data_IF_700016830972
#
_entry.id   IF_700016830972
#
_cell.length_a   1.000
_cell.length_b   1.000
_cell.length_c   1.000
_cell.angle_alpha   90.00
_cell.angle_beta   90.00
_cell.angle_gamma   90.00
#
_symmetry.space_group_name_H-M   'P 1'
#
loop_
_entity.id
_entity.type
_entity.pdbx_description
1 polymer ?
#
# COMPACT_ATOMS: atom_id res chain seq x y z
N UNK A 1 6.65 24.15 -3.23
CA UNK A 1 6.53 22.70 -2.24
C UNK A 1 6.79 21.83 -3.09
N UNK A 2 6.93 20.55 -2.28
CA UNK A 2 7.72 19.22 -3.21
C UNK A 2 6.21 18.83 -4.07
N UNK A 3 7.02 18.97 -5.19
CA UNK A 3 5.95 18.12 -6.58
C UNK A 3 5.19 16.79 -6.78
N UNK A 4 4.53 16.88 -7.07
CA UNK A 4 3.69 15.33 -6.46
C UNK A 4 4.55 14.12 -6.98
N UNK A 5 5.03 14.17 -8.06
CA UNK A 5 6.26 13.21 -8.36
C UNK A 5 7.55 13.34 -8.60
N UNK A 6 7.92 14.29 -7.72
CA UNK A 6 9.71 15.31 -7.13
C UNK A 6 9.76 14.35 -6.04
N UNK A 7 10.77 13.21 -6.08
CA UNK A 7 11.63 12.41 -5.07
C UNK A 7 12.44 14.02 -4.16
N UNK A 8 12.32 12.92 -2.44
CA UNK A 8 13.01 13.87 -1.53
C UNK A 8 14.09 14.45 -2.31
N UNK A 9 14.99 13.70 -2.96
CA UNK A 9 16.12 14.17 -3.16
C UNK A 9 16.22 15.35 -3.96
N UNK A 10 15.63 15.17 -5.54
CA UNK A 10 15.27 16.52 -6.35
C UNK A 10 15.02 17.39 -5.65
N UNK A 11 13.74 17.62 -4.86
CA UNK A 11 13.27 18.41 -4.07
C UNK A 11 14.22 19.44 -3.01
N UNK A 12 15.08 18.82 -2.24
CA UNK A 12 16.30 19.01 -1.63
C UNK A 12 17.54 19.60 -2.44
N UNK A 13 17.74 19.52 -3.69
CA UNK A 13 18.62 19.74 -4.64
C UNK A 13 18.08 21.00 -5.38
N UNK A 14 16.74 21.26 -5.78
CA UNK A 14 16.26 22.49 -5.95
C UNK A 14 16.30 23.44 -4.55
N UNK A 15 15.86 22.76 -3.60
CA UNK A 15 15.61 23.92 -2.69
C UNK A 15 17.15 24.58 -2.07
N UNK A 16 18.05 23.50 -2.11
CA UNK A 16 19.79 24.13 -1.96
C UNK A 16 20.06 24.71 -3.35
N UNK A 17 19.87 24.96 -4.07
CA UNK A 17 19.82 25.87 -4.92
C UNK A 17 19.16 27.60 -4.96
N UNK A 18 17.72 27.24 -4.95
CA UNK A 18 16.84 28.50 -4.82
C UNK A 18 17.73 29.22 -3.40
N UNK A 19 18.02 27.97 -2.34
CA UNK A 19 18.43 29.08 -0.74
C UNK A 19 19.81 29.55 -0.86
N UNK A 20 20.46 29.04 -2.20
CA UNK A 20 21.56 30.33 -2.22
C UNK A 20 21.89 31.31 -3.02
N UNK A 21 20.27 31.49 -3.97
CA UNK A 21 19.99 32.63 -4.44
C UNK A 21 19.55 33.88 -3.50
N UNK A 22 19.35 33.66 -2.31
CA UNK A 22 18.45 34.52 -1.44
C UNK A 22 19.68 34.79 0.03
N UNK A 23 19.88 36.68 -0.62
CA UNK A 23 21.09 37.11 -0.13
C UNK A 23 20.36 36.96 1.29
N UNK A 24 21.17 36.74 2.99
CA UNK A 24 21.38 36.86 4.11
C UNK A 24 19.99 35.83 4.33
N UNK A 25 19.93 34.29 4.00
CA UNK A 25 19.04 33.74 4.29
C UNK A 25 19.30 33.21 5.42
N UNK A 26 18.70 33.61 6.72
CA UNK A 26 18.47 33.37 7.93
C UNK A 26 18.16 31.91 7.78
N UNK A 27 18.86 30.81 8.99
CA UNK A 27 19.14 29.17 8.67
C UNK A 27 17.87 28.80 9.55
N UNK A 28 17.08 29.41 10.22
CA UNK A 28 15.42 29.48 10.62
C UNK A 28 13.99 29.45 9.89
N UNK A 29 14.59 30.75 9.05
CA UNK A 29 13.29 30.56 7.84
C UNK A 29 13.95 29.62 6.99
N UNK A 30 14.78 29.37 6.84
CA UNK A 30 15.75 27.79 5.75
C UNK A 30 14.52 26.67 6.20
N UNK A 31 14.70 26.25 7.38
CA UNK A 31 14.25 25.26 8.00
C UNK A 31 12.71 25.33 8.18
N UNK A 32 12.30 26.41 8.06
CA UNK A 32 10.38 26.59 8.41
C UNK A 32 10.32 26.07 6.88
N UNK A 33 11.11 27.14 6.01
CA UNK A 33 10.64 27.36 4.04
C UNK A 33 10.98 25.68 3.90
N UNK A 34 12.00 24.75 4.21
CA UNK A 34 12.07 23.41 4.02
C UNK A 34 11.07 22.49 4.25
N UNK A 35 10.81 22.29 5.65
CA UNK A 35 9.54 22.01 6.37
C UNK A 35 8.09 21.85 5.64
N UNK A 36 7.27 23.44 5.47
CA UNK A 36 6.97 23.65 5.10
C UNK A 36 6.23 23.43 3.59
N UNK A 37 7.66 23.22 2.48
CA UNK A 37 7.32 22.90 1.02
C UNK A 37 7.74 21.13 1.36
N UNK A 38 7.78 20.32 2.09
CA UNK A 38 7.88 18.91 2.19
C UNK A 38 5.87 18.62 1.76
N UNK A 39 6.26 17.28 1.37
CA UNK A 39 4.90 16.65 0.89
C UNK A 39 4.20 15.79 2.62
N UNK A 40 3.05 16.68 2.74
CA UNK A 40 2.29 15.50 3.78
C UNK A 40 2.68 14.03 4.89
N UNK A 41 2.34 13.76 3.04
CA UNK A 41 3.11 12.20 3.85
C UNK A 41 4.51 11.76 3.55
N UNK A 42 5.23 12.67 3.49
CA UNK A 42 6.35 12.61 3.14
C UNK A 42 7.14 12.20 4.80
N UNK A 43 8.26 10.94 4.90
CA UNK A 43 8.62 10.28 5.78
C UNK A 43 9.44 10.77 6.69
N UNK A 44 10.00 11.87 5.66
CA UNK A 44 10.93 12.98 6.77
C UNK A 44 10.09 13.82 7.27
N UNK A 45 8.94 14.67 6.71
CA UNK A 45 7.78 15.40 7.62
C UNK A 45 7.58 14.39 9.13
N UNK A 46 6.40 13.30 8.94
CA UNK A 46 6.34 12.58 10.16
C UNK A 46 7.68 12.27 11.11
N UNK A 47 9.09 12.27 10.86
CA UNK A 47 9.94 12.21 11.81
C UNK A 47 10.46 13.49 12.52
N UNK A 48 10.40 14.70 11.24
CA UNK A 48 10.20 16.40 12.06
C UNK A 48 9.22 16.18 13.04
N UNK A 49 7.92 16.00 12.95
CA UNK A 49 6.62 16.06 13.61
C UNK A 49 7.21 15.18 15.17
N UNK A 50 7.85 14.07 15.05
CA UNK A 50 8.14 13.15 16.06
C UNK A 50 8.95 13.25 16.95
N UNK A 51 9.96 14.39 16.41
CA UNK A 51 10.99 14.87 16.90
C UNK A 51 11.42 16.33 16.27
N UNK A 52 10.97 17.10 16.44
CA UNK A 52 11.10 18.79 16.27
C UNK A 52 12.72 18.74 15.74
N UNK A 53 13.60 19.48 15.12
CA UNK A 53 15.11 19.80 14.78
C UNK A 53 14.85 21.74 14.62
N UNK A 54 15.47 22.09 15.84
CA UNK A 54 15.98 23.51 15.84
C UNK A 54 17.16 23.38 14.90
N UNK A 55 18.29 22.29 14.89
CA UNK A 55 19.91 22.67 14.07
C UNK A 55 19.55 21.93 12.64
N UNK A 56 20.30 22.41 12.08
CA UNK A 56 20.38 22.25 10.10
C UNK A 56 21.38 21.11 10.31
N UNK A 57 22.30 20.78 11.38
CA UNK A 57 22.68 19.71 11.00
C UNK A 57 22.09 18.27 11.47
N UNK A 58 21.08 18.22 12.51
CA UNK A 58 20.36 17.38 12.44
C UNK A 58 19.51 16.94 11.51
N UNK A 59 19.05 17.82 11.00
CA UNK A 59 17.83 18.14 10.01
C UNK A 59 18.64 17.41 8.57
N UNK A 60 19.66 17.57 8.05
CA UNK A 60 20.66 17.57 6.88
C UNK A 60 20.54 15.83 7.19
N UNK A 61 21.56 15.42 8.46
CA UNK A 61 21.77 13.83 8.65
C UNK A 61 20.08 12.87 8.72
N UNK A 62 18.80 13.20 8.72
CA UNK A 62 17.73 12.98 9.10
C UNK A 62 17.24 13.38 7.01
N UNK A 63 17.74 13.98 6.90
CA UNK A 63 16.91 14.02 5.29
C UNK A 63 18.00 13.05 4.58
N UNK A 64 19.03 12.87 4.69
CA UNK A 64 19.91 12.05 3.83
C UNK A 64 19.46 10.32 4.24
N UNK A 65 19.46 10.62 5.34
CA UNK A 65 18.74 9.02 6.09
C UNK A 65 17.38 8.21 5.07
N UNK A 66 16.42 9.71 5.32
CA UNK A 66 15.24 9.62 4.52
C UNK A 66 14.64 9.78 2.70
N UNK A 67 15.91 10.02 2.33
CA UNK A 67 16.46 10.05 1.19
C UNK A 67 16.62 8.47 0.31
N UNK A 68 17.25 7.93 1.27
CA UNK A 68 17.52 6.43 0.89
C UNK A 68 16.48 5.58 1.23
N UNK A 69 15.83 5.74 2.03
CA UNK A 69 13.92 5.58 2.80
C UNK A 69 13.37 5.37 1.12
N UNK A 70 13.10 6.54 1.14
CA UNK A 70 12.42 7.24 -0.06
C UNK A 70 13.05 6.25 -1.39
N UNK A 71 13.57 6.37 -1.72
CA UNK A 71 14.48 5.77 -3.37
C UNK A 71 14.16 4.04 -3.03
N UNK A 72 14.19 3.95 -1.61
CA UNK A 72 13.96 1.99 -1.75
C UNK A 72 12.76 2.00 -1.49
N UNK A 73 11.39 2.59 -1.22
CA UNK A 73 10.11 2.48 -1.11
C UNK A 73 10.00 2.94 -2.82
N UNK A 74 10.48 3.68 -3.55
CA UNK A 74 9.95 3.94 -4.99
C UNK A 74 10.21 2.92 -5.84
N UNK A 75 11.86 1.78 -5.28
CA UNK A 75 12.46 0.98 -6.34
C UNK A 75 11.26 -0.34 -5.86
N UNK A 76 10.36 -0.17 -4.84
CA UNK A 76 9.84 -1.56 -4.15
C UNK A 76 8.21 -1.22 -5.18
N UNK A 77 8.31 -0.39 -4.98
CA UNK A 77 6.54 0.07 -5.88
C UNK A 77 6.57 -0.08 -7.44
N UNK A 78 8.01 0.42 -7.90
CA UNK A 78 8.51 -0.08 -9.25
C UNK A 78 7.95 -1.51 -9.76
N UNK A 79 8.74 -2.26 -8.83
CA UNK A 79 8.85 -4.17 -8.87
C UNK A 79 7.37 -4.43 -8.57
N UNK A 80 6.65 -4.21 -7.75
CA UNK A 80 5.12 -4.41 -7.91
C UNK A 80 4.45 -4.05 -9.18
N UNK A 81 4.76 -2.99 -9.52
CA UNK A 81 4.15 -2.42 -10.84
C UNK A 81 4.57 -3.52 -12.06
N UNK A 82 5.21 -4.34 -12.15
CA UNK A 82 6.36 -4.96 -13.04
C UNK A 82 5.63 -6.47 -13.20
N UNK A 83 4.52 -6.77 -11.78
CA UNK A 83 4.04 -8.41 -11.56
C UNK A 83 2.89 -7.97 -11.97
N UNK A 84 1.83 -7.21 -12.47
CA UNK A 84 0.73 -7.02 -13.09
C UNK A 84 0.91 -7.21 -14.78
N UNK A 85 0.63 -8.19 -15.04
CA UNK A 85 0.29 -8.49 -16.69
C UNK A 85 -1.04 -8.73 -16.42
N UNK A 86 -2.02 -8.15 -16.21
CA UNK A 86 -3.45 -8.22 -16.99
C UNK A 86 -3.74 -7.99 -18.18
N UNK A 87 -3.73 -8.23 -19.52
CA UNK A 87 -3.99 -8.68 -20.70
C UNK A 87 -5.42 -8.09 -20.86
N UNK A 88 -5.32 -6.87 -21.83
CA UNK A 88 -6.78 -7.53 -23.04
C UNK A 88 -8.22 -7.79 -22.44
N UNK A 89 -9.17 -6.21 -22.28
CA UNK A 89 -10.34 -7.13 -23.39
C UNK A 89 -10.54 -5.86 -24.27
N UNK A 90 -10.19 -6.52 -25.67
CA UNK A 90 -10.86 -5.61 -26.73
C UNK A 90 -12.05 -6.73 -26.61
N UNK A 91 -13.62 -6.04 -26.42
CA UNK A 91 -15.02 -6.50 -26.77
C UNK A 91 -15.39 -5.41 -27.98
N UNK A 92 -14.52 -4.69 -28.69
CA UNK A 92 -15.41 -3.63 -29.58
C UNK A 92 -15.50 -5.11 -30.42
N UNK A 93 -16.63 -5.83 -31.01
CA UNK A 93 -17.53 -6.45 -32.30
C UNK A 93 -18.34 -6.83 -31.93
N UNK A 94 -19.41 -6.36 -32.09
CA UNK A 94 -20.84 -6.71 -32.53
C UNK A 94 -21.16 -8.19 -33.22
N UNK A 95 -21.92 -8.63 -33.70
CA UNK A 95 -22.65 -9.87 -34.00
C UNK A 95 -22.60 -11.34 -33.41
N UNK A 96 -23.33 -11.54 -32.87
CA UNK A 96 -24.91 -12.61 -33.76
C UNK A 96 -25.68 -12.56 -32.53
N UNK A 97 -26.97 -11.83 -32.93
CA UNK A 97 -28.22 -12.28 -32.01
C UNK A 97 -28.70 -12.50 -33.41
N UNK A 98 -29.87 -13.75 -33.13
CA UNK A 98 -30.82 -14.32 -33.90
C UNK A 98 -30.33 -15.47 -34.20
N UNK A 99 -31.12 -16.39 -33.63
CA UNK A 99 -31.73 -17.73 -33.73
C UNK A 99 -32.76 -18.42 -32.54
N UNK A 100 -33.59 -18.12 -32.30
CA UNK A 100 -35.09 -18.33 -33.06
C UNK A 100 -35.54 -19.32 -33.04
N UNK A 101 -36.29 -20.04 -31.55
CA UNK A 101 -37.37 -20.83 -31.61
C UNK A 101 -37.80 -22.26 -31.72
N UNK A 102 -38.17 -22.54 -30.79
CA UNK A 102 -39.42 -23.81 -30.64
C UNK A 102 -38.76 -25.63 -30.60
N UNK A 103 -39.41 -26.60 -29.24
CA UNK A 103 -40.27 -26.39 -28.68
C UNK A 103 -39.83 -27.48 -27.91
N UNK A 104 -40.83 -27.40 -26.47
CA UNK A 104 -40.91 -28.99 -25.79
C UNK A 104 -40.66 -29.13 -24.74
N UNK A 105 -41.55 -28.87 -23.77
CA UNK A 105 -41.52 -29.57 -22.52
C UNK A 105 -42.18 -31.06 -22.52
N UNK A 106 -41.92 -31.93 -21.51
CA UNK A 106 -42.71 -32.18 -20.50
C UNK A 106 -42.26 -32.25 -18.89
N UNK A 107 -42.82 -31.57 -17.81
CA UNK A 107 -43.11 -31.52 -16.53
C UNK A 107 -42.66 -33.12 -15.61
N UNK A 108 -41.80 -31.82 -15.12
CA UNK A 108 -40.66 -32.77 -13.86
C UNK A 108 -41.93 -33.22 -12.49
N UNK A 109 -42.14 -34.42 -12.09
CA UNK A 109 -43.11 -34.86 -11.20
C UNK A 109 -42.25 -34.34 -9.83
N UNK A 110 -43.11 -33.84 -9.06
CA UNK A 110 -42.19 -33.59 -7.36
C UNK A 110 -42.10 -34.55 -6.35
N UNK A 111 -41.74 -35.46 -6.88
CA UNK A 111 -40.98 -37.02 -6.21
C UNK A 111 -39.79 -36.88 -6.24
N UNK A 112 -39.09 -36.28 -6.27
CA UNK A 112 -37.37 -36.14 -6.24
C UNK A 112 -36.77 -35.41 -5.02
N UNK A 113 -38.20 -34.79 -3.79
CA UNK A 113 -37.58 -34.46 -2.75
C UNK A 113 -37.47 -34.94 -1.16
N UNK A 114 -37.49 -36.26 -1.41
CA UNK A 114 -38.08 -37.52 0.16
C UNK A 114 -36.62 -38.06 -0.11
N UNK A 115 -35.78 -38.20 -0.52
CA UNK A 115 -34.81 -38.97 0.16
C UNK A 115 -33.26 -38.35 0.38
N UNK A 116 -33.50 -37.55 1.61
CA UNK A 116 -32.36 -37.61 2.23
C UNK A 116 -32.51 -36.90 3.85
N UNK A 117 -33.55 -36.54 4.35
CA UNK A 117 -34.36 -35.74 5.48
C UNK A 117 -33.95 -36.69 6.38
N UNK A 118 -32.95 -36.93 6.83
CA UNK A 118 -32.94 -38.07 8.26
C UNK A 118 -31.30 -38.58 8.61
N UNK A 119 -30.81 -37.25 9.76
CA UNK A 119 -29.97 -37.62 10.87
C UNK A 119 -30.04 -36.34 11.42
N UNK A 120 -30.57 -35.76 12.42
CA UNK A 120 -29.85 -36.15 13.70
C UNK A 120 -28.93 -34.72 13.77
N UNK A 121 -29.01 -33.47 14.35
CA UNK A 121 -28.67 -32.42 15.32
C UNK A 121 -26.97 -31.99 15.13
N UNK A 122 -26.61 -30.81 15.46
CA UNK A 122 -24.91 -30.52 15.43
C UNK A 122 -24.86 -29.15 15.34
N UNK A 123 -25.00 -27.93 15.79
CA UNK A 123 -24.94 -26.65 15.61
C UNK A 123 -23.09 -26.46 15.53
N UNK A 124 -22.51 -26.35 14.65
CA UNK A 124 -20.94 -25.72 14.55
C UNK A 124 -20.41 -25.09 15.87
N UNK A 125 -20.85 -25.49 17.07
CA UNK A 125 -20.01 -24.19 18.10
C UNK A 125 -18.93 -24.56 17.44
N UNK A 126 -18.10 -22.78 17.24
CA UNK A 126 -17.09 -22.07 17.95
C UNK A 126 -15.60 -22.55 17.25
N UNK A 127 -14.95 -22.35 16.70
CA UNK A 127 -13.53 -22.21 16.55
C UNK A 127 -13.05 -23.26 16.99
N UNK A 128 -12.03 -23.92 16.71
CA UNK A 128 -10.95 -24.59 17.88
C UNK A 128 -10.16 -24.02 18.51
N UNK A 129 -10.24 -24.71 20.09
CA UNK A 129 -9.40 -24.07 21.26
C UNK A 129 -8.12 -23.61 20.69
N UNK A 130 -7.83 -22.38 20.71
CA UNK A 130 -6.20 -21.82 20.64
C UNK A 130 -5.61 -22.78 21.63
N UNK A 131 -4.36 -23.21 21.01
CA UNK A 131 -3.45 -24.07 20.74
C UNK A 131 -2.20 -23.23 22.41
N UNK A 132 -3.02 -23.66 23.53
CA UNK A 132 -1.64 -22.80 24.54
C UNK A 132 -0.32 -23.65 24.41
N UNK A 133 0.72 -22.66 24.26
CA UNK A 133 2.04 -22.50 24.16
C UNK A 133 2.73 -22.28 25.23
N UNK A 134 2.77 -22.91 26.44
CA UNK A 134 3.70 -22.68 27.65
C UNK A 134 4.93 -23.68 27.24
N UNK A 135 5.38 -24.49 26.51
CA UNK A 135 6.26 -24.66 26.36
C UNK A 135 7.76 -24.12 25.46
N UNK A 136 8.27 -23.00 26.11
CA UNK A 136 9.79 -22.98 25.70
C UNK A 136 10.64 -23.87 25.19
N UNK A 137 11.29 -23.93 24.00
CA UNK A 137 12.63 -24.61 23.86
C UNK A 137 13.24 -24.30 24.60
N UNK A 138 14.32 -25.78 25.55
CA UNK A 138 15.89 -25.14 26.25
C UNK A 138 16.83 -24.80 25.17
N UNK A 139 17.66 -23.82 25.45
CA UNK A 139 18.02 -23.15 24.98
C UNK A 139 19.44 -24.04 25.51
N UNK A 140 19.79 -24.82 24.43
CA UNK A 140 21.49 -25.80 24.45
C UNK A 140 22.56 -24.27 24.56
N UNK A 141 23.25 -24.46 26.17
CA UNK A 141 24.44 -23.79 26.64
C UNK A 141 25.54 -24.55 25.83
N UNK A 142 26.28 -23.84 24.78
CA UNK A 142 27.16 -24.68 24.11
C UNK A 142 28.57 -24.45 25.36
#
# INVERSE_FOLDING_TARGET
MQGKNESLRDYLTRFNKESLMVKDLEPSFALVALNSGLKDNSTLIFSLMKKPTHDMADLLRRAEKYMNVDEGLAARKQKTSWFDPQEKEKNSRSALGKKQRRKGGPELTKDDLRHKLSKTEGSPKRGSPIPNYNNFAPLLET
#
